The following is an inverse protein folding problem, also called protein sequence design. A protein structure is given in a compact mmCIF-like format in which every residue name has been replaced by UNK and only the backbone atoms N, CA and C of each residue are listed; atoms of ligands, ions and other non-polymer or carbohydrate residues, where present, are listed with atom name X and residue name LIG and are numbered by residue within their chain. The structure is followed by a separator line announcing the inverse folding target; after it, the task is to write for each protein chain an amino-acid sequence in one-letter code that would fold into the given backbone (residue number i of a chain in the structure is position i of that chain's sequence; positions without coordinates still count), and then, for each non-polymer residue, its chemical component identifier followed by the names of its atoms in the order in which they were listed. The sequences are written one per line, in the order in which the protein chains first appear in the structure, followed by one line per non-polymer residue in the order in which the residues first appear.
data_IF_997544800291
#
_entry.id   IF_997544800291
#
_cell.length_a   1.000
_cell.length_b   1.000
_cell.length_c   1.000
_cell.angle_alpha   90.00
_cell.angle_beta   90.00
_cell.angle_gamma   90.00
#
_symmetry.space_group_name_H-M   'P 1'
#
loop_
_entity.id
_entity.type
_entity.pdbx_description
1 polymer ?
#
# COMPACT_ATOMS: atom_id res chain seq x y z
N UNK A 1 32.98 -9.12 5.03
CA UNK A 1 31.37 -9.50 4.35
C UNK A 1 30.56 -9.18 5.98
N UNK A 2 29.97 -8.29 5.77
CA UNK A 2 28.94 -7.65 6.72
C UNK A 2 27.85 -9.05 6.60
N UNK A 3 27.47 -9.93 7.50
CA UNK A 3 27.00 -10.63 7.48
C UNK A 3 24.90 -10.24 6.91
N UNK A 4 24.67 -10.64 5.83
CA UNK A 4 23.13 -10.11 5.45
C UNK A 4 22.85 -10.61 6.90
N UNK A 5 22.11 -9.60 7.67
CA UNK A 5 21.59 -10.36 8.48
C UNK A 5 19.61 -10.96 7.95
N UNK A 6 19.35 -12.03 7.90
CA UNK A 6 18.48 -12.56 7.16
C UNK A 6 17.12 -11.67 8.17
N UNK A 7 16.71 -10.83 7.54
CA UNK A 7 15.06 -10.41 8.40
C UNK A 7 14.47 -11.99 8.68
N UNK A 8 13.73 -11.94 9.67
CA UNK A 8 13.26 -12.55 10.62
C UNK A 8 11.69 -12.58 9.77
N UNK A 9 10.77 -13.35 9.26
CA UNK A 9 9.41 -13.66 8.83
C UNK A 9 8.61 -13.43 9.22
N UNK A 10 7.76 -12.73 8.80
CA UNK A 10 6.44 -12.68 9.45
C UNK A 10 5.80 -13.80 9.58
N UNK A 11 5.14 -13.90 10.35
CA UNK A 11 4.52 -14.72 10.85
C UNK A 11 2.90 -14.46 11.17
N UNK A 12 2.51 -13.52 12.01
CA UNK A 12 1.08 -13.23 12.41
C UNK A 12 1.12 -11.78 12.65
N UNK A 13 -0.42 -11.11 12.65
CA UNK A 13 -0.33 -9.51 13.40
C UNK A 13 -1.78 -9.42 14.07
N UNK A 14 -1.46 -9.09 14.99
CA UNK A 14 -2.32 -8.58 16.21
C UNK A 14 -2.94 -6.69 15.68
N UNK A 15 -4.50 -6.26 15.77
CA UNK A 15 -4.22 -5.04 16.41
C UNK A 15 -5.00 -4.60 17.62
N UNK A 16 -3.56 -4.29 18.33
CA UNK A 16 -4.08 -3.73 19.80
C UNK A 16 -4.38 -2.06 19.91
N UNK A 17 -4.80 -2.45 20.94
CA UNK A 17 -4.90 -0.71 21.48
C UNK A 17 -3.67 -0.35 22.83
N UNK A 18 -2.99 0.49 22.53
CA UNK A 18 -2.21 1.34 22.45
C UNK A 18 -2.29 2.75 23.23
N UNK A 19 -2.62 3.03 24.46
CA UNK A 19 -3.03 4.18 24.81
C UNK A 19 -4.44 4.68 24.16
N UNK A 20 -5.51 3.99 23.78
CA UNK A 20 -6.80 3.87 23.49
C UNK A 20 -6.64 4.10 21.62
N UNK A 21 -5.47 3.77 21.29
CA UNK A 21 -5.03 4.25 19.88
C UNK A 21 -5.01 2.90 18.92
N UNK A 22 -5.83 2.36 17.97
CA UNK A 22 -4.87 1.01 17.31
C UNK A 22 -3.62 0.98 16.87
N UNK A 23 -3.02 0.01 17.03
CA UNK A 23 -1.35 0.12 16.41
C UNK A 23 -1.68 -1.63 15.50
N UNK A 24 -1.01 -1.90 14.56
CA UNK A 24 -0.31 -3.24 13.87
C UNK A 24 0.23 -3.72 14.54
N UNK A 25 0.07 -4.77 15.39
CA UNK A 25 1.10 -5.58 16.37
C UNK A 25 1.64 -6.73 14.98
N UNK A 26 3.10 -6.75 14.54
CA UNK A 26 3.62 -7.44 13.50
C UNK A 26 4.69 -8.49 14.56
N UNK A 27 3.88 -9.74 13.91
CA UNK A 27 4.95 -10.88 14.98
C UNK A 27 5.74 -11.46 14.25
N UNK A 28 7.08 -11.94 14.40
CA UNK A 28 7.89 -12.39 13.87
C UNK A 28 8.09 -14.03 14.17
N UNK A 29 9.10 -14.42 13.75
CA UNK A 29 9.34 -15.78 13.85
C UNK A 29 10.29 -16.41 14.57
N UNK A 30 10.81 -15.18 15.34
CA UNK A 30 11.87 -15.83 16.45
C UNK A 30 11.12 -14.63 17.61
N UNK A 31 9.54 -14.96 17.90
CA UNK A 31 9.16 -14.33 18.88
C UNK A 31 8.99 -12.85 18.81
N UNK A 32 10.05 -12.19 18.65
CA UNK A 32 10.03 -10.36 18.58
C UNK A 32 8.45 -9.76 17.43
N UNK A 33 8.53 -8.68 17.93
CA UNK A 33 7.19 -7.85 17.79
C UNK A 33 7.44 -6.08 17.12
N UNK A 34 6.72 -5.64 16.09
CA UNK A 34 6.94 -4.40 16.11
C UNK A 34 5.65 -4.21 16.03
N UNK A 35 5.42 -2.56 16.35
CA UNK A 35 4.42 -1.82 16.49
C UNK A 35 4.56 -0.77 15.44
N UNK A 36 3.14 -0.85 14.71
CA UNK A 36 3.06 0.51 13.55
C UNK A 36 1.70 1.00 13.67
N UNK A 37 1.57 2.54 13.97
CA UNK A 37 0.46 3.24 14.31
C UNK A 37 -0.22 3.38 13.09
N UNK A 38 -0.15 3.21 12.00
CA UNK A 38 -0.47 2.99 10.54
C UNK A 38 -0.27 2.17 9.34
N UNK A 39 -0.59 1.87 8.40
CA UNK A 39 -0.51 0.50 7.32
C UNK A 39 0.68 1.14 6.50
N UNK A 40 0.71 3.01 6.57
CA UNK A 40 1.78 3.20 5.88
C UNK A 40 3.07 3.15 6.53
N UNK A 41 3.47 3.23 7.77
CA UNK A 41 4.34 3.52 8.56
C UNK A 41 4.97 1.96 8.49
N UNK A 42 4.20 0.76 8.53
CA UNK A 42 4.21 -0.80 8.53
C UNK A 42 5.05 -0.49 6.78
N UNK A 43 4.36 -0.69 6.07
CA UNK A 43 4.47 -0.51 4.62
C UNK A 43 6.08 0.48 4.37
N UNK A 44 6.90 0.99 5.02
CA UNK A 44 8.04 1.57 5.26
C UNK A 44 9.15 0.61 5.72
N UNK A 45 8.68 0.03 6.37
CA UNK A 45 9.70 -1.15 6.63
C UNK A 45 9.49 -2.68 6.27
N UNK A 46 8.78 -2.34 5.63
CA UNK A 46 8.28 -3.96 5.07
C UNK A 46 9.46 -3.69 3.85
N UNK A 47 9.52 -5.34 3.35
CA UNK A 47 10.58 -5.93 2.12
C UNK A 47 9.26 -6.32 1.66
N UNK A 48 9.51 -6.76 -0.15
CA UNK A 48 8.04 -7.72 -0.55
C UNK A 48 7.44 -8.44 -0.15
N UNK A 49 8.42 -9.36 0.03
CA UNK A 49 8.16 -10.78 0.96
C UNK A 49 7.41 -10.82 2.40
N UNK A 50 7.83 -9.76 3.21
CA UNK A 50 7.06 -9.37 4.54
C UNK A 50 5.52 -8.81 4.19
N UNK A 51 5.39 -8.24 3.18
CA UNK A 51 4.03 -7.80 2.15
C UNK A 51 3.16 -8.74 2.04
N UNK A 52 4.06 -9.76 1.06
CA UNK A 52 3.16 -10.49 0.63
C UNK A 52 2.74 -12.00 1.70
N UNK A 53 3.94 -11.91 2.82
CA UNK A 53 3.19 -12.93 3.92
C UNK A 53 2.05 -12.60 4.64
N UNK A 54 2.07 -11.28 4.97
CA UNK A 54 0.83 -10.26 5.37
C UNK A 54 -0.32 -10.68 4.67
N UNK A 55 -0.20 -10.33 3.54
CA UNK A 55 -1.25 -10.56 2.61
C UNK A 55 -2.14 -11.93 2.70
N UNK A 56 -1.15 -13.10 2.97
CA UNK A 56 -1.05 -14.85 2.95
C UNK A 56 -2.08 -14.62 4.44
N UNK A 57 -1.66 -13.83 5.33
CA UNK A 57 -2.02 -14.21 6.65
C UNK A 57 -3.39 -13.51 6.67
N UNK A 58 -3.48 -12.39 6.60
CA UNK A 58 -4.54 -11.76 6.26
C UNK A 58 -5.96 -12.45 5.50
N UNK A 59 -5.34 -12.81 4.56
CA UNK A 59 -6.85 -13.44 3.43
C UNK A 59 -7.06 -14.76 4.32
N UNK A 60 -5.97 -15.38 4.61
CA UNK A 60 -6.20 -16.52 5.56
C UNK A 60 -7.62 -16.31 7.07
N UNK A 61 -7.05 -15.68 7.43
CA UNK A 61 -8.03 -15.24 8.73
C UNK A 61 -9.48 -14.88 8.55
N UNK A 62 -9.47 -13.95 7.47
CA UNK A 62 -10.64 -13.72 6.88
C UNK A 62 -11.32 -14.89 5.43
N UNK A 63 -10.93 -15.63 5.31
CA UNK A 63 -11.43 -16.35 4.50
C UNK A 63 -12.96 -17.12 5.77
N UNK A 64 -12.63 -17.28 6.62
CA UNK A 64 -13.65 -18.11 7.30
C UNK A 64 -14.48 -17.23 8.33
N UNK A 65 -13.68 -15.70 8.44
CA UNK A 65 -14.02 -14.63 9.26
C UNK A 65 -14.59 -13.36 8.80
N UNK A 66 -15.38 -12.43 10.02
CA UNK A 66 -15.36 -11.19 9.14
C UNK A 66 -14.65 -10.36 9.82
N UNK A 67 -13.68 -9.16 9.83
CA UNK A 67 -12.86 -8.37 10.53
C UNK A 67 -13.77 -8.13 11.84
N UNK A 68 -13.38 -7.61 12.95
CA UNK A 68 -13.62 -7.59 13.89
C UNK A 68 -13.91 -6.46 14.82
N UNK A 69 -12.92 -5.17 13.86
CA UNK A 69 -12.25 -3.43 14.15
C UNK A 69 -12.16 -3.16 12.59
N UNK A 70 -12.49 -1.96 13.21
CA UNK A 70 -12.10 -1.05 11.68
C UNK A 70 -10.48 -1.09 11.36
N UNK A 71 -9.76 -1.56 11.51
CA UNK A 71 -7.74 -1.48 11.51
C UNK A 71 -7.94 -3.26 10.72
N UNK A 72 -8.73 -3.82 11.06
CA UNK A 72 -8.83 -4.72 10.63
C UNK A 72 -9.43 -5.47 8.99
N UNK A 73 -10.90 -4.61 9.06
CA UNK A 73 -11.59 -3.93 7.66
C UNK A 73 -10.30 -3.59 6.78
N UNK A 74 -9.93 -2.15 7.30
CA UNK A 74 -9.30 -1.23 6.89
C UNK A 74 -7.91 -2.23 6.04
N UNK A 75 -7.30 -2.84 6.68
CA UNK A 75 -6.21 -3.85 6.18
C UNK A 75 -6.84 -4.52 5.17
N UNK A 76 -7.86 -5.62 5.40
CA UNK A 76 -8.35 -6.25 4.55
C UNK A 76 -8.35 -5.23 3.40
N UNK A 77 -9.24 -4.37 3.18
CA UNK A 77 -9.77 -4.01 1.96
C UNK A 77 -8.34 -3.38 1.56
N UNK A 78 -7.40 -2.86 1.93
CA UNK A 78 -6.30 -2.25 1.64
C UNK A 78 -5.31 -3.43 0.63
N UNK A 79 -5.19 -4.30 1.59
CA UNK A 79 -4.37 -5.59 0.85
C UNK A 79 -5.39 -6.24 -0.08
N UNK A 80 -6.59 -6.48 -0.25
CA UNK A 80 -7.18 -6.80 -1.57
C UNK A 80 -7.16 -5.98 -2.53
N UNK A 81 -7.51 -4.76 -2.25
CA UNK A 81 -7.18 -4.02 -3.45
C UNK A 81 -5.74 -3.90 -3.90
N UNK A 82 -4.61 -4.20 -3.28
CA UNK A 82 -3.37 -4.28 -4.05
C UNK A 82 -2.97 -5.62 -4.47
N UNK A 83 -3.73 -6.82 -3.83
CA UNK A 83 -3.53 -8.45 -4.56
C UNK A 83 -4.02 -8.86 -5.27
N UNK A 84 -5.35 -8.22 -5.07
CA UNK A 84 -7.01 -8.94 -5.89
C UNK A 84 -6.47 -8.08 -7.13
N UNK A 85 -7.91 -8.75 -8.34
CA UNK A 85 -7.68 -8.13 -9.74
C UNK A 85 -8.72 -6.97 -9.29
N UNK A 86 -8.10 -5.66 -9.99
CA UNK A 86 -9.65 -4.70 -9.73
C UNK A 86 -10.77 -4.74 -10.04
N UNK A 87 -11.43 -4.38 -9.43
CA UNK A 87 -12.65 -4.19 -9.77
C UNK A 87 -13.01 -2.82 -10.23
N UNK A 88 -13.52 -2.63 -11.39
CA UNK A 88 -13.90 -1.15 -11.90
C UNK A 88 -15.01 -1.00 -10.66
N UNK A 89 -15.86 -1.60 -10.55
CA UNK A 89 -16.99 -1.13 -9.85
C UNK A 89 -16.61 -0.65 -8.08
N UNK A 90 -15.33 -0.76 -7.74
CA UNK A 90 -14.85 -0.59 -6.45
C UNK A 90 -14.40 0.74 -6.16
N UNK A 91 -15.10 1.26 -4.98
CA UNK A 91 -15.36 2.65 -4.47
C UNK A 91 -13.71 3.70 -5.02
N UNK A 92 -12.58 3.07 -4.54
CA UNK A 92 -11.47 2.98 -4.36
C UNK A 92 -10.87 3.57 -6.62
N UNK A 93 -11.54 3.17 -7.41
CA UNK A 93 -11.63 3.50 -8.84
C UNK A 93 -12.52 4.63 -9.20
N UNK A 94 -14.15 3.92 -9.08
CA UNK A 94 -14.69 5.45 -8.66
C UNK A 94 -14.81 6.55 -8.36
N UNK A 95 -14.19 6.92 -6.87
CA UNK A 95 -13.87 7.93 -6.84
C UNK A 95 -12.94 8.91 -7.66
N UNK A 96 -12.53 8.28 -8.61
CA UNK A 96 -11.64 8.88 -9.60
C UNK A 96 -12.47 9.91 -11.09
N UNK A 97 -13.39 9.54 -11.08
CA UNK A 97 -14.11 9.75 -12.23
C UNK A 97 -15.73 10.69 -12.43
N UNK A 98 -15.65 10.81 -10.88
CA UNK A 98 -16.75 12.18 -10.40
C UNK A 98 -16.96 13.47 -11.53
N UNK A 99 -18.07 13.50 -12.14
CA UNK A 99 -18.38 14.52 -13.48
C UNK A 99 -18.30 15.86 -12.71
N UNK A 100 -18.01 16.68 -11.45
CA UNK A 100 -17.47 17.85 -10.99
C UNK A 100 -16.73 18.16 -10.36
N UNK A 101 -15.63 17.12 -10.15
CA UNK A 101 -14.71 16.82 -9.39
C UNK A 101 -13.44 16.01 -9.11
N UNK A 102 -12.67 16.06 -9.88
CA UNK A 102 -11.00 15.57 -10.41
C UNK A 102 -10.72 15.43 -9.02
N UNK A 103 -10.42 14.35 -8.89
CA UNK A 103 -9.52 13.85 -7.49
C UNK A 103 -7.94 14.56 -8.01
N UNK A 104 -7.55 15.38 -7.54
CA UNK A 104 -5.84 16.07 -7.93
C UNK A 104 -5.40 15.03 -7.50
N UNK A 105 -4.19 15.08 -7.76
CA UNK A 105 -2.91 14.05 -7.21
C UNK A 105 -1.77 15.15 -6.11
N UNK A 106 -2.04 15.19 -4.92
CA UNK A 106 -1.09 16.13 -4.35
C UNK A 106 0.18 15.23 -3.87
N UNK A 107 0.54 14.30 -4.01
CA UNK A 107 1.75 13.37 -3.82
C UNK A 107 1.70 11.99 -4.26
N UNK A 108 3.28 11.56 -4.66
CA UNK A 108 3.11 10.22 -5.18
C UNK A 108 4.60 9.95 -4.49
N UNK A 109 4.46 8.85 -4.11
CA UNK A 109 5.87 8.13 -3.48
C UNK A 109 5.95 6.86 -3.63
N UNK A 110 7.13 6.27 -3.87
CA UNK A 110 7.62 5.17 -4.53
C UNK A 110 8.00 4.37 -2.56
N UNK A 111 7.76 2.90 -2.43
CA UNK A 111 8.62 2.44 -1.31
C UNK A 111 9.10 1.31 -1.95
N UNK A 112 10.53 1.52 -2.36
CA UNK A 112 11.57 0.73 -3.05
C UNK A 112 11.38 -0.88 -2.45
N UNK A 113 11.09 -1.06 -1.01
CA UNK A 113 11.41 -2.20 -0.43
C UNK A 113 10.51 -3.11 -0.55
N UNK A 114 9.34 -2.50 -0.47
CA UNK A 114 8.08 -3.02 -0.92
C UNK A 114 7.01 -3.15 -2.26
N UNK A 115 8.08 -2.14 -2.78
CA UNK A 115 7.66 -1.96 -4.57
C UNK A 115 6.20 -1.54 -4.70
N UNK A 116 5.71 -0.87 -4.00
CA UNK A 116 4.35 -0.37 -3.67
C UNK A 116 4.64 1.40 -3.67
N UNK A 117 3.72 1.44 -4.57
CA UNK A 117 2.80 3.50 -5.04
C UNK A 117 2.17 3.71 -3.91
N UNK A 118 2.33 4.55 -3.49
CA UNK A 118 1.25 5.75 -2.70
C UNK A 118 0.76 7.11 -3.55
N UNK A 119 -0.43 7.08 -4.12
CA UNK A 119 -0.86 8.13 -4.67
C UNK A 119 -1.46 8.90 -3.55
N UNK A 120 -1.34 10.36 -3.18
CA UNK A 120 -2.54 10.86 -2.41
C UNK A 120 -3.09 12.16 -3.07
N UNK A 121 -4.13 11.47 -3.29
CA UNK A 121 -5.63 12.49 -4.12
C UNK A 121 -5.67 13.58 -3.09
N UNK A 122 -6.38 14.12 -3.19
CA UNK A 122 -7.32 15.08 -2.15
C UNK A 122 -8.04 14.45 -1.28
N UNK A 123 -8.74 13.79 -1.72
CA UNK A 123 -9.72 13.07 -0.73
C UNK A 123 -9.45 11.70 -0.38
N UNK A 124 -8.41 10.70 -0.83
CA UNK A 124 -8.24 9.32 -0.25
C UNK A 124 -6.71 9.22 -0.55
N UNK A 125 -6.07 8.02 -0.11
CA UNK A 125 -4.85 7.18 -0.88
C UNK A 125 -5.24 6.35 -1.46
N UNK A 126 -4.20 5.84 -2.65
CA UNK A 126 -4.36 4.82 -3.14
C UNK A 126 -3.18 4.40 -3.13
N UNK A 127 -2.87 2.96 -2.88
CA UNK A 127 -2.06 1.94 -2.42
C UNK A 127 -1.83 1.07 -3.55
N UNK A 128 -0.76 0.85 -4.26
CA UNK A 128 -0.78 0.40 -5.26
C UNK A 128 0.49 -0.76 -5.49
N UNK A 129 0.59 -2.26 -5.98
CA UNK A 129 1.82 -3.02 -6.35
C UNK A 129 2.46 -2.23 -7.75
N UNK A 130 3.53 -1.95 -7.88
CA UNK A 130 4.72 -2.00 -8.92
C UNK A 130 4.05 -2.80 -10.11
N UNK A 131 4.41 -3.54 -9.84
CA UNK A 131 3.73 -4.84 -10.94
C UNK A 131 2.84 -4.75 -11.76
N UNK A 132 1.49 -4.41 -11.17
CA UNK A 132 0.33 -4.66 -11.47
C UNK A 132 -0.14 -3.15 -12.04
N UNK A 133 -1.31 -3.54 -12.64
CA UNK A 133 -2.10 -2.51 -13.90
C UNK A 133 -3.15 -2.46 -13.17
N UNK A 134 -3.55 -1.05 -12.79
CA UNK A 134 -4.57 -0.81 -12.22
C UNK A 134 -5.51 0.09 -13.50
N UNK A 135 -6.61 0.10 -12.95
CA UNK A 135 -7.63 0.99 -13.77
C UNK A 135 -7.46 2.75 -13.48
N UNK A 136 -6.02 3.63 -13.26
CA UNK A 136 -5.94 4.94 -12.73
C UNK A 136 -6.60 5.17 -14.17
N UNK A 137 -7.40 6.41 -14.66
CA UNK A 137 -7.59 7.38 -15.29
C UNK A 137 -6.26 8.00 -15.60
N UNK A 138 -6.61 8.52 -17.33
CA UNK A 138 -5.61 9.19 -17.99
C UNK A 138 -5.06 10.73 -17.52
N UNK A 139 -6.28 11.22 -17.22
CA UNK A 139 -6.39 12.16 -16.10
C UNK A 139 -5.00 12.10 -14.82
N UNK A 140 -5.37 11.05 -14.47
CA UNK A 140 -5.00 10.99 -12.84
C UNK A 140 -3.13 10.67 -13.49
N UNK A 141 -3.08 9.94 -14.45
CA UNK A 141 -1.45 9.77 -14.81
C UNK A 141 -0.99 10.82 -15.37
N UNK A 142 -1.95 11.46 -15.76
CA UNK A 142 -0.87 13.20 -16.57
C UNK A 142 -1.02 13.89 -15.07
N UNK A 143 -1.59 14.14 -14.19
CA UNK A 143 -1.52 14.73 -13.44
C UNK A 143 -0.31 14.20 -12.33
N UNK A 144 -0.21 13.28 -12.43
CA UNK A 144 1.06 12.46 -12.09
C UNK A 144 2.82 12.66 -12.75
N UNK A 145 2.21 12.67 -13.95
CA UNK A 145 3.67 12.91 -14.65
C UNK A 145 4.26 14.41 -14.84
N UNK A 146 3.13 15.53 -15.05
CA UNK A 146 2.60 17.05 -15.05
C UNK A 146 3.05 17.91 -13.99
N UNK A 147 2.54 17.32 -13.02
CA UNK A 147 2.59 18.08 -11.53
C UNK A 147 3.99 17.29 -9.90
N UNK A 148 3.44 16.11 -10.30
CA UNK A 148 4.38 15.51 -9.01
C UNK A 148 5.75 15.25 -9.46
N UNK A 149 5.59 15.20 -10.83
CA UNK A 149 7.17 14.48 -11.39
C UNK A 149 8.48 15.77 -11.14
N UNK A 150 8.02 16.80 -11.11
CA UNK A 150 9.05 18.23 -10.76
C UNK A 150 9.03 18.23 -9.00
N UNK A 151 8.23 17.40 -8.40
CA UNK A 151 8.90 17.58 -6.74
C UNK A 151 9.09 16.58 -6.26
N UNK A 152 9.46 15.31 -6.80
CA UNK A 152 10.28 13.93 -6.75
C UNK A 152 11.75 14.43 -6.35
N UNK A 153 12.52 14.79 -5.01
CA UNK A 153 14.26 14.68 -4.70
C UNK A 153 14.59 13.31 -4.98
N UNK A 154 14.31 12.37 -5.79
CA UNK A 154 15.14 11.18 -6.34
C UNK A 154 14.80 11.09 -7.81
N UNK A 155 15.28 11.41 -8.59
CA UNK A 155 14.77 11.42 -10.33
C UNK A 155 15.02 9.78 -10.78
N UNK A 156 15.88 9.00 -10.18
CA UNK A 156 16.77 8.10 -10.82
C UNK A 156 15.91 6.91 -10.83
N UNK A 157 15.08 6.49 -9.66
CA UNK A 157 14.13 5.15 -10.04
C UNK A 157 12.68 5.22 -10.14
N UNK A 158 11.63 6.40 -9.25
CA UNK A 158 10.62 6.86 -9.57
C UNK A 158 10.30 7.09 -11.06
N UNK A 159 11.18 7.76 -11.46
CA UNK A 159 10.86 8.01 -13.33
C UNK A 159 10.84 7.14 -14.44
N UNK A 160 11.65 5.86 -13.73
CA UNK A 160 11.83 5.15 -14.77
C UNK A 160 10.56 4.06 -14.09
N UNK A 161 10.33 3.72 -13.58
CA UNK A 161 8.80 3.30 -12.39
C UNK A 161 7.42 3.39 -13.36
N UNK A 162 7.59 5.20 -13.56
CA UNK A 162 6.56 5.79 -14.01
C UNK A 162 6.21 5.36 -15.46
N UNK A 163 7.50 5.71 -16.47
CA UNK A 163 7.64 5.32 -17.68
C UNK A 163 7.19 3.69 -17.90
N UNK A 164 7.35 2.41 -16.99
CA UNK A 164 6.76 1.62 -16.91
C UNK A 164 5.21 1.58 -16.87
N UNK A 165 5.27 1.98 -15.75
CA UNK A 165 3.59 2.26 -15.55
C UNK A 165 3.10 2.63 -16.42
N UNK A 166 3.12 3.88 -17.32
CA UNK A 166 2.45 4.53 -18.08
C UNK A 166 2.45 3.77 -19.47
N UNK A 167 3.22 3.10 -19.94
CA UNK A 167 3.49 2.48 -21.20
C UNK A 167 3.17 0.72 -21.33
N UNK A 168 2.24 0.53 -20.03
CA UNK A 168 1.92 -0.88 -20.22
C UNK A 168 0.35 -0.34 -20.59
#
# INVERSE_FOLDING_TARGET
ATPLARKVPVIDYQVILVNNKPQYKIIKADDTHQLYTSFITMLKNFNREDLETLWRIVKERFSTSKPNNFSDEFLLTALKTMFERPDRQDNVWRNQSNIHGQAFVKRWKLLTSCRVHIISLNTTQIILLVERRYPLTKFTLEQMLNVVRLQVEEESEMSLELIRFTRQ
#
